data_IF_578409323031
#
_entry.id   IF_578409323031
#
_cell.length_a   1.000
_cell.length_b   1.000
_cell.length_c   1.000
_cell.angle_alpha   90.00
_cell.angle_beta   90.00
_cell.angle_gamma   90.00
#
_symmetry.space_group_name_H-M   'P 1'
#
loop_
_entity.id
_entity.type
_entity.pdbx_description
1 polymer ?
#
# COMPACT_ATOMS: atom_id res chain seq x y z
N UNK A 1 1.32 4.84 -2.02
CA UNK A 1 0.12 4.21 -1.87
C UNK A 1 0.24 2.42 -1.34
N UNK A 2 1.14 1.18 -2.02
CA UNK A 2 0.88 0.14 -1.40
C UNK A 2 0.91 -0.18 0.53
N UNK A 3 1.76 1.06 0.72
CA UNK A 3 1.95 0.63 2.48
C UNK A 3 0.35 1.10 2.69
N UNK A 4 -0.27 1.83 2.39
CA UNK A 4 -1.84 2.28 2.95
C UNK A 4 -2.70 1.09 2.40
N UNK A 5 -2.62 0.63 1.73
CA UNK A 5 -3.51 -0.96 0.87
C UNK A 5 -2.96 -2.01 1.87
N UNK A 6 -1.51 -1.80 2.70
CA UNK A 6 -1.03 -3.13 3.38
C UNK A 6 -1.75 -2.83 5.04
N UNK A 7 -1.71 -1.14 5.42
CA UNK A 7 -2.37 -1.22 6.47
C UNK A 7 -4.13 -1.14 6.81
N UNK A 8 -4.68 -2.03 5.55
CA UNK A 8 -5.92 -1.79 5.37
C UNK A 8 -6.78 -0.86 4.35
N UNK A 9 -6.04 0.18 4.29
CA UNK A 9 -7.47 1.15 3.56
C UNK A 9 -7.82 0.94 2.22
N UNK A 10 -8.99 0.91 2.40
CA UNK A 10 -9.38 1.06 0.67
C UNK A 10 -8.88 1.81 -0.63
N UNK A 11 -9.14 1.64 -1.54
CA UNK A 11 -8.31 2.31 -2.99
C UNK A 11 -8.71 3.47 -2.78
N UNK A 12 -9.85 3.44 -2.20
CA UNK A 12 -10.73 5.16 -2.22
C UNK A 12 -9.79 5.85 -1.13
N UNK A 13 -9.66 5.32 0.05
CA UNK A 13 -9.23 6.10 1.04
C UNK A 13 -7.84 5.87 0.81
N UNK A 14 -6.74 5.60 0.48
CA UNK A 14 -5.67 5.52 -0.49
C UNK A 14 -5.33 6.40 -1.45
N UNK A 15 -6.40 6.62 -2.22
CA UNK A 15 -6.63 7.71 -3.08
C UNK A 15 -6.87 9.12 -2.92
N UNK A 16 -7.98 9.43 -1.70
CA UNK A 16 -8.18 10.84 -0.78
C UNK A 16 -6.52 10.93 -0.04
N UNK A 17 -5.86 9.91 0.43
CA UNK A 17 -4.64 10.27 0.77
C UNK A 17 -3.32 10.67 0.09
N UNK A 18 -3.44 10.27 -0.87
CA UNK A 18 -2.11 10.93 -2.01
C UNK A 18 -2.95 11.47 -3.43
N UNK A 19 -4.28 12.08 -3.21
CA UNK A 19 -4.97 12.92 -4.10
C UNK A 19 -4.71 12.77 -5.75
N UNK A 20 -4.90 11.43 -5.64
CA UNK A 20 -5.24 10.92 -7.46
C UNK A 20 -6.33 9.99 -7.19
N UNK A 21 -6.80 9.90 -8.27
CA UNK A 21 -7.79 8.93 -9.03
C UNK A 21 -8.20 7.42 -8.20
N UNK A 22 -9.09 7.00 -7.74
CA UNK A 22 -9.13 5.59 -7.03
C UNK A 22 -8.82 4.53 -8.05
N UNK A 23 -9.36 4.98 -8.95
CA UNK A 23 -8.65 3.69 -10.18
C UNK A 23 -7.33 3.65 -10.29
N UNK A 24 -6.86 4.71 -10.07
CA UNK A 24 -5.35 4.49 -10.30
C UNK A 24 -4.82 3.69 -9.54
N UNK A 25 -4.94 3.93 -8.15
CA UNK A 25 -4.94 3.06 -7.19
C UNK A 25 -4.75 1.52 -7.36
N UNK A 26 -6.42 1.44 -7.41
CA UNK A 26 -6.37 0.07 -8.22
C UNK A 26 -5.58 -0.66 -9.52
N UNK A 27 -5.46 0.39 -10.46
CA UNK A 27 -4.19 -0.34 -11.46
C UNK A 27 -2.88 -0.93 -10.89
N UNK A 28 -2.36 0.39 -10.10
CA UNK A 28 -1.22 -0.27 -9.13
C UNK A 28 -1.47 -0.94 -8.48
N UNK A 29 -2.73 -1.38 -7.35
CA UNK A 29 -2.72 -2.68 -7.15
C UNK A 29 -2.41 -3.64 -7.73
N UNK A 30 -3.12 -4.20 -8.66
CA UNK A 30 -3.23 -4.64 -10.12
C UNK A 30 -1.84 -4.96 -10.51
N UNK A 31 -1.15 -4.24 -10.80
CA UNK A 31 0.03 -4.41 -11.56
C UNK A 31 0.90 -4.50 -10.57
N UNK A 32 0.88 -4.45 -9.19
CA UNK A 32 1.82 -5.20 -8.06
C UNK A 32 1.66 -6.90 -7.87
N UNK A 33 0.27 -6.73 -8.25
CA UNK A 33 -0.09 -8.81 -7.70
C UNK A 33 -0.15 -9.07 -9.04
N UNK A 34 0.57 -8.50 -10.46
CA UNK A 34 0.46 -9.27 -11.67
C UNK A 34 2.51 -9.41 -11.34
N UNK A 35 3.12 -8.49 -11.06
CA UNK A 35 4.50 -8.50 -10.90
C UNK A 35 4.72 -9.18 -9.85
N UNK A 36 4.07 -9.37 -8.69
CA UNK A 36 4.43 -10.78 -7.28
C UNK A 36 3.96 -12.03 -7.81
N UNK A 37 2.89 -12.07 -8.93
CA UNK A 37 2.82 -13.67 -9.31
C UNK A 37 1.85 -13.84 -8.28
N UNK A 38 0.80 -13.24 -8.15
CA UNK A 38 0.11 -13.31 -6.50
C UNK A 38 -1.04 -13.19 -6.87
N UNK A 39 -2.13 -14.47 -5.71
CA UNK A 39 -3.58 -15.27 -6.54
C UNK A 39 -4.73 -14.10 -6.36
N UNK A 40 -4.20 -13.34 -5.26
CA UNK A 40 -4.97 -12.24 -4.75
C UNK A 40 -5.06 -11.39 -4.05
N UNK A 41 -5.56 -10.30 -3.77
CA UNK A 41 -4.88 -8.84 -2.60
C UNK A 41 -4.28 -9.44 -1.73
N UNK A 42 -5.14 -10.13 -0.92
CA UNK A 42 -4.41 -10.49 1.04
C UNK A 42 -3.16 -11.55 0.53
N UNK A 43 -2.94 -12.30 -0.50
CA UNK A 43 -1.69 -12.86 -0.92
C UNK A 43 -0.43 -11.96 -1.47
N UNK A 44 -0.60 -10.94 -2.03
CA UNK A 44 0.03 -9.51 -2.35
C UNK A 44 0.30 -9.13 -1.10
N UNK A 45 -0.50 -8.70 -0.29
CA UNK A 45 -0.19 -7.80 0.86
C UNK A 45 0.78 -9.15 1.66
N UNK A 46 0.25 -9.90 2.03
CA UNK A 46 1.21 -10.97 2.44
C UNK A 46 3.01 -10.88 2.26
N UNK A 47 2.79 -10.95 0.77
CA UNK A 47 3.95 -11.47 0.03
C UNK A 47 5.22 -10.38 -0.16
N UNK A 48 4.30 -9.19 -0.30
CA UNK A 48 5.19 -8.32 -0.02
C UNK A 48 5.54 -7.75 0.95
N UNK A 49 4.87 -8.33 2.17
CA UNK A 49 5.66 -7.39 3.73
C UNK A 49 6.59 -8.57 4.33
N UNK A 50 6.42 -9.85 3.28
CA UNK A 50 7.10 -11.41 3.71
C UNK A 50 8.36 -10.84 3.23
N UNK A 51 8.62 -9.91 2.11
CA UNK A 51 10.02 -9.88 1.58
C UNK A 51 10.50 -8.57 1.68
N UNK A 52 9.98 -7.55 2.76
CA UNK A 52 10.57 -6.38 2.91
C UNK A 52 10.00 -5.75 1.91
N UNK A 53 8.90 -5.35 0.95
CA UNK A 53 9.04 -4.34 0.32
C UNK A 53 8.36 -3.56 0.66
N UNK A 54 7.93 -3.23 1.45
CA UNK A 54 7.24 -2.48 1.96
C UNK A 54 8.31 -1.09 2.35
N UNK A 55 8.37 -0.04 2.20
CA UNK A 55 8.82 1.09 2.82
C UNK A 55 8.50 1.33 4.29
N UNK A 56 9.73 0.80 5.29
CA UNK A 56 9.94 1.06 6.86
C UNK A 56 10.26 2.10 7.03
N UNK A 57 9.08 3.42 6.99
CA UNK A 57 9.30 4.85 7.38
C UNK A 57 9.40 4.57 9.23
N UNK A 58 10.42 4.16 9.64
CA UNK A 58 10.70 4.39 10.71
C UNK A 58 11.64 5.47 11.27
N UNK A 59 10.82 6.58 10.55
CA UNK A 59 11.22 8.27 10.36
C UNK A 59 9.79 9.11 10.56
N UNK A 60 9.29 8.89 11.29
CA UNK A 60 7.87 10.15 11.80
C UNK A 60 7.34 9.61 12.92
N UNK A 61 8.46 9.49 13.99
CA UNK A 61 7.09 8.68 15.45
C UNK A 61 7.46 10.06 16.53
N UNK A 62 8.21 11.40 16.07
CA UNK A 62 8.77 12.23 16.97
C UNK A 62 9.19 13.74 16.49
N UNK A 63 7.34 14.40 15.97
CA UNK A 63 7.17 15.56 15.87
C UNK A 63 5.81 15.92 15.86
N UNK A 64 5.21 16.10 17.63
CA UNK A 64 4.16 16.27 17.84
C UNK A 64 3.61 16.35 19.11
N UNK A 65 4.59 16.96 20.42
CA UNK A 65 4.50 16.95 21.68
C UNK A 65 5.56 18.02 21.76
N UNK A 66 5.28 19.50 21.71
CA UNK A 66 5.35 20.45 22.53
C UNK A 66 5.02 21.66 21.94
#
# INVERSE_FOLDING_TARGET
>A
MLRLVALGLSAKEAALELAIAPCTVERHVENVRLKTRTRNRAHMIAHVIREGLLPTERGVANMRLA
#
